data_IF_021075130946
#
_entry.id   IF_021075130946
#
_cell.length_a   1.000
_cell.length_b   1.000
_cell.length_c   1.000
_cell.angle_alpha   90.00
_cell.angle_beta   90.00
_cell.angle_gamma   90.00
#
_symmetry.space_group_name_H-M   'P 1'
#
loop_
_entity.id
_entity.type
_entity.pdbx_description
1 polymer ?
#
# COMPACT_ATOMS: atom_id res chain seq x y z
N UNK A 1 43.41 2.74 7.29
CA UNK A 1 42.58 1.88 7.27
C UNK A 1 41.20 2.04 8.43
N UNK A 2 41.63 2.60 9.55
CA UNK A 2 40.35 2.82 10.66
C UNK A 2 39.43 3.74 10.43
N UNK A 3 39.51 4.86 9.31
CA UNK A 3 38.15 5.99 9.19
C UNK A 3 37.26 5.08 8.47
N UNK A 4 37.92 4.03 7.86
CA UNK A 4 36.95 3.80 6.80
C UNK A 4 35.54 2.94 7.17
N UNK A 5 35.97 2.16 8.54
CA UNK A 5 34.89 1.37 9.24
C UNK A 5 33.77 2.02 10.40
N UNK A 6 33.97 3.58 10.32
CA UNK A 6 33.28 4.24 11.55
C UNK A 6 32.38 5.18 10.57
N UNK A 7 32.35 5.13 9.24
CA UNK A 7 31.45 5.54 8.27
C UNK A 7 30.04 4.48 8.05
N UNK A 8 30.93 3.23 8.09
CA UNK A 8 29.77 2.04 7.52
C UNK A 8 28.92 1.78 8.98
N UNK A 9 29.08 1.48 10.17
CA UNK A 9 28.26 1.27 11.13
C UNK A 9 26.97 2.22 11.19
N UNK A 10 26.95 3.57 10.44
CA UNK A 10 25.77 3.86 10.93
C UNK A 10 24.96 4.30 10.16
N UNK A 11 25.22 4.02 8.83
CA UNK A 11 24.78 3.64 7.71
C UNK A 11 23.65 2.64 7.24
N UNK A 12 24.24 1.34 7.93
CA UNK A 12 23.53 0.11 8.19
C UNK A 12 22.25 -0.04 9.24
N UNK A 13 22.27 0.79 10.37
CA UNK A 13 21.97 0.80 11.08
C UNK A 13 20.47 2.31 10.93
N UNK A 14 20.63 2.86 10.18
CA UNK A 14 19.71 4.05 9.68
C UNK A 14 19.03 3.29 8.49
N UNK A 15 19.79 2.54 7.58
CA UNK A 15 18.76 2.03 6.77
C UNK A 15 17.76 0.84 6.68
N UNK A 16 17.65 -0.02 7.97
CA UNK A 16 16.67 -0.81 8.42
C UNK A 16 15.92 -0.31 9.55
N UNK A 17 16.30 0.43 10.24
CA UNK A 17 15.15 1.51 10.23
C UNK A 17 14.25 3.36 9.91
N UNK A 18 14.72 3.23 8.58
CA UNK A 18 14.23 3.88 7.48
C UNK A 18 13.34 3.08 6.77
N UNK A 19 13.72 1.66 6.29
CA UNK A 19 12.62 0.94 5.52
C UNK A 19 11.74 0.93 6.59
N UNK A 20 11.94 0.35 7.62
CA UNK A 20 10.25 -0.11 8.30
C UNK A 20 9.91 1.00 8.40
N UNK A 21 10.03 2.23 8.93
CA UNK A 21 9.38 3.58 8.70
C UNK A 21 8.31 4.02 7.69
N UNK A 22 9.34 3.92 6.48
CA UNK A 22 8.52 3.99 5.40
C UNK A 22 7.70 3.46 4.69
N UNK A 23 7.55 2.03 4.99
CA UNK A 23 7.07 1.02 4.54
C UNK A 23 6.22 0.78 5.24
N UNK A 24 5.74 1.04 7.11
CA UNK A 24 4.46 1.65 7.71
C UNK A 24 3.69 2.11 7.11
N UNK A 25 4.01 3.87 6.69
CA UNK A 25 3.63 4.91 5.88
C UNK A 25 2.84 4.75 4.97
N UNK A 26 3.45 3.73 3.95
CA UNK A 26 2.96 3.47 2.75
C UNK A 26 1.90 2.26 3.05
N UNK A 27 1.96 1.54 3.89
CA UNK A 27 1.20 0.49 4.07
C UNK A 27 -0.62 1.58 4.90
N UNK A 28 -0.31 2.27 5.96
CA UNK A 28 -0.94 2.83 6.56
C UNK A 28 -1.92 4.12 5.10
N UNK A 29 -0.94 4.29 4.57
CA UNK A 29 -1.63 5.64 3.58
C UNK A 29 -2.36 4.59 2.31
N UNK A 30 -2.08 3.52 2.19
CA UNK A 30 -2.32 2.16 1.35
C UNK A 30 -3.56 1.69 1.90
N UNK A 31 -4.01 1.28 3.00
CA UNK A 31 -4.57 0.52 3.58
C UNK A 31 -6.17 2.21 3.79
N UNK A 32 -5.33 2.98 4.24
CA UNK A 32 -6.77 4.23 4.24
C UNK A 32 -7.07 4.32 2.81
N UNK A 33 -6.51 4.60 1.72
CA UNK A 33 -7.09 4.80 0.48
C UNK A 33 -7.74 3.17 -0.06
N UNK A 34 -7.26 2.31 0.06
CA UNK A 34 -8.17 0.79 0.38
C UNK A 34 -9.19 0.81 0.59
N UNK A 35 -9.60 1.31 2.11
CA UNK A 35 -10.59 1.13 2.86
C UNK A 35 -11.93 2.58 2.08
N UNK A 36 -11.16 3.79 1.52
CA UNK A 36 -12.33 4.52 1.01
C UNK A 36 -12.91 4.04 -0.05
N UNK A 37 -11.69 3.49 -1.19
CA UNK A 37 -11.91 3.06 -1.85
C UNK A 37 -13.19 1.99 -1.98
N UNK A 38 -13.51 0.69 -1.15
CA UNK A 38 -14.23 0.37 -0.80
C UNK A 38 -15.60 0.30 -0.37
N UNK A 39 -15.41 1.41 0.61
CA UNK A 39 -16.24 2.35 0.98
C UNK A 39 -17.40 2.76 0.28
N UNK A 40 -16.59 3.45 -0.91
CA UNK A 40 -17.47 4.31 -1.77
C UNK A 40 -18.10 3.26 -2.50
N UNK A 41 -17.79 2.20 -3.06
CA UNK A 41 -18.01 1.08 -3.76
C UNK A 41 -19.91 0.63 -3.07
N UNK A 42 -19.52 0.35 -1.88
CA UNK A 42 -20.60 -0.58 -1.00
C UNK A 42 -21.51 0.09 -0.67
N UNK A 43 -21.24 2.02 -0.48
CA UNK A 43 -22.20 2.93 -0.75
C UNK A 43 -22.95 3.71 -1.86
N UNK A 44 -22.29 3.09 -2.91
CA UNK A 44 -23.00 2.91 -3.82
C UNK A 44 -24.25 2.21 -4.11
N UNK A 45 -24.46 0.70 -3.94
CA UNK A 45 -25.02 0.05 -3.54
C UNK A 45 -26.41 0.19 -2.20
N UNK A 46 -25.68 0.97 -1.35
CA UNK A 46 -26.35 1.81 -0.61
C UNK A 46 -27.48 2.95 -0.72
N UNK A 47 -26.90 3.34 -1.16
CA UNK A 47 -27.25 4.64 -2.49
C UNK A 47 -28.69 4.30 -3.08
N UNK A 48 -28.69 3.56 -3.43
CA UNK A 48 -28.93 2.35 -4.71
C UNK A 48 -30.24 1.88 -4.18
N UNK A 49 -30.23 1.33 -2.98
CA UNK A 49 -31.59 0.65 -2.19
C UNK A 49 -31.96 1.70 -1.39
N UNK A 50 -31.48 2.75 -0.92
CA UNK A 50 -32.38 3.73 -0.71
C UNK A 50 -32.95 4.49 -1.26
N UNK A 51 -32.29 4.87 -2.91
CA UNK A 51 -33.39 5.70 -4.17
C UNK A 51 -34.46 4.28 -4.39
N UNK A 52 -34.20 3.07 -4.50
CA UNK A 52 -35.32 2.26 -4.91
C UNK A 52 -36.65 2.16 -3.82
N UNK A 53 -36.72 2.15 -2.22
CA UNK A 53 -36.85 1.90 -1.19
C UNK A 53 -37.91 2.77 -1.06
N UNK A 54 -37.59 4.34 -1.41
CA UNK A 54 -37.96 5.49 -1.05
C UNK A 54 -39.53 5.78 -1.96
N UNK A 55 -38.81 4.94 -3.27
CA UNK A 55 -39.95 5.19 -4.35
C UNK A 55 -41.56 4.14 -4.34
N UNK A 56 -40.96 2.82 -3.64
CA UNK A 56 -41.83 1.70 -3.72
C UNK A 56 -42.93 2.20 -2.68
N UNK A 57 -42.76 2.57 -2.07
CA UNK A 57 -44.28 2.92 -0.98
C UNK A 57 -45.68 3.27 -1.95
N UNK A 58 -45.10 4.16 -3.09
CA UNK A 58 -46.57 4.81 -3.99
C UNK A 58 -46.43 3.84 -4.88
N UNK A 59 -45.66 2.65 -5.23
CA UNK A 59 -45.57 1.50 -6.23
C UNK A 59 -46.61 0.50 -6.06
N UNK A 60 -47.10 -0.15 -6.87
CA UNK A 60 -47.54 -1.41 -6.92
C UNK A 60 -46.47 -2.55 -6.54
N UNK A 61 -47.06 -3.79 -6.49
CA UNK A 61 -46.08 -5.22 -6.36
C UNK A 61 -45.46 -5.55 -8.02
N UNK A 62 -46.26 -4.97 -9.54
CA UNK A 62 -45.70 -5.52 -10.16
C UNK A 62 -44.49 -4.14 -10.60
N UNK A 63 -45.00 -3.15 -10.67
CA UNK A 63 -43.27 -2.09 -10.74
C UNK A 63 -42.48 -2.32 -9.75
N UNK A 64 -42.88 -3.09 -8.41
CA UNK A 64 -41.57 -3.45 -7.69
C UNK A 64 -40.57 -4.47 -8.01
N UNK A 65 -41.60 -5.29 -8.31
CA UNK A 65 -40.93 -6.30 -9.14
C UNK A 65 -39.86 -6.11 -10.10
N UNK A 66 -40.41 -4.92 -11.01
CA UNK A 66 -39.55 -4.57 -12.44
C UNK A 66 -38.08 -3.65 -11.66
N UNK A 67 -38.73 -3.62 -10.57
CA UNK A 67 -37.08 -2.97 -10.22
C UNK A 67 -36.44 -3.75 -9.15
N UNK A 68 -37.19 -4.65 -8.81
CA UNK A 68 -35.82 -5.93 -7.90
C UNK A 68 -35.35 -6.37 -9.34
N UNK A 69 -36.25 -6.77 -10.02
CA UNK A 69 -35.78 -7.44 -11.41
C UNK A 69 -34.46 -6.92 -11.78
N UNK A 70 -34.43 -5.63 -12.22
CA UNK A 70 -33.28 -4.87 -13.08
C UNK A 70 -32.01 -5.03 -12.02
N UNK A 71 -32.11 -4.73 -10.93
CA UNK A 71 -30.98 -4.60 -9.62
C UNK A 71 -30.27 -5.63 -9.74
N UNK A 72 -30.96 -6.88 -9.99
CA UNK A 72 -29.81 -8.27 -10.61
C UNK A 72 -28.90 -8.28 -11.62
N UNK A 73 -29.43 -7.18 -12.68
CA UNK A 73 -28.75 -7.25 -14.01
C UNK A 73 -27.99 -6.19 -13.84
N UNK A 74 -28.18 -5.08 -13.25
CA UNK A 74 -27.76 -3.31 -13.35
C UNK A 74 -26.35 -3.36 -13.28
N UNK A 75 -25.73 -4.76 -12.13
CA UNK A 75 -24.99 -4.14 -11.67
C UNK A 75 -24.26 -5.74 -11.24
N UNK A 76 -24.38 -6.81 -11.31
CA UNK A 76 -24.32 -8.20 -10.98
C UNK A 76 -23.47 -8.19 -9.63
N UNK A 77 -24.09 -7.33 -9.06
CA UNK A 77 -23.07 -7.02 -7.52
C UNK A 77 -24.72 -7.80 -6.25
N UNK A 78 -25.61 -7.53 -6.43
CA UNK A 78 -26.93 -8.22 -6.49
C UNK A 78 -26.88 -10.01 -6.45
N UNK A 79 -27.31 -10.64 -5.30
CA UNK A 79 -27.31 -11.65 -5.62
C UNK A 79 -29.40 -11.94 -5.78
N UNK A 80 -29.87 -11.05 -4.94
CA UNK A 80 -31.39 -11.34 -4.89
C UNK A 80 -31.93 -9.75 -4.51
N UNK A 81 -32.98 -9.29 -4.36
CA UNK A 81 -33.89 -8.26 -3.72
C UNK A 81 -35.24 -8.93 -3.39
N UNK A 82 -35.79 -7.90 -2.84
CA UNK A 82 -36.94 -8.43 -2.56
C UNK A 82 -37.48 -7.60 -1.12
N UNK A 83 -38.70 -7.74 -1.11
CA UNK A 83 -40.29 -6.95 -0.32
C UNK A 83 -40.81 -7.53 0.32
N UNK A 84 -40.64 -7.18 2.25
CA UNK A 84 -41.34 -8.19 2.76
C UNK A 84 -42.41 -7.07 3.59
N UNK A 85 -43.85 -7.28 3.96
CA UNK A 85 -44.53 -7.22 4.13
C UNK A 85 -44.43 -6.76 5.78
N UNK A 86 -45.39 -5.92 6.77
CA UNK A 86 -45.27 -6.16 8.19
C UNK A 86 -45.38 -7.60 8.43
N UNK A 87 -46.38 -8.66 8.28
CA UNK A 87 -46.56 -9.68 8.16
C UNK A 87 -45.24 -10.48 8.64
N UNK A 88 -44.03 -10.09 8.04
CA UNK A 88 -42.68 -11.10 7.55
C UNK A 88 -42.62 -11.71 6.57
N UNK A 89 -43.76 -11.36 5.41
CA UNK A 89 -44.30 -12.43 4.42
C UNK A 89 -43.64 -11.32 3.63
N UNK A 90 -42.37 -12.73 2.69
CA UNK A 90 -42.38 -11.89 1.14
C UNK A 90 -43.09 -11.63 -0.15
N UNK A 91 -43.72 -10.32 -0.09
CA UNK A 91 -44.75 -9.90 -1.34
C UNK A 91 -44.04 -9.79 -2.76
N UNK A 92 -42.49 -9.48 -2.99
CA UNK A 92 -41.78 -9.42 -3.94
C UNK A 92 -40.71 -9.78 -3.87
N UNK A 93 -39.92 -10.97 -5.18
CA UNK A 93 -38.63 -11.61 -4.99
C UNK A 93 -38.46 -11.38 -6.16
N UNK A 94 -37.21 -10.83 -6.11
CA UNK A 94 -36.44 -10.71 -7.43
C UNK A 94 -36.74 -12.08 -8.41
N UNK A 95 -36.88 -12.49 -9.36
CA UNK A 95 -37.74 -13.37 -10.71
C UNK A 95 -38.54 -14.52 -9.57
N UNK A 96 -39.26 -13.66 -8.91
CA UNK A 96 -40.20 -14.54 -7.88
C UNK A 96 -39.59 -15.75 -7.00
N UNK A 97 -38.45 -15.62 -6.29
CA UNK A 97 -37.65 -15.86 -5.61
C UNK A 97 -38.17 -15.96 -4.17
N UNK A 98 -38.80 -16.66 -3.27
CA UNK A 98 -38.73 -16.19 -2.01
C UNK A 98 -40.35 -15.70 -1.82
N UNK A 99 -41.27 -15.97 -2.66
CA UNK A 99 -42.36 -15.22 -2.49
C UNK A 99 -43.64 -15.68 -1.51
N UNK A 100 -43.84 -15.77 -0.55
CA UNK A 100 -45.18 -16.01 0.17
C UNK A 100 -44.18 -17.18 1.26
N UNK A 101 -42.89 -16.83 1.67
CA UNK A 101 -42.15 -17.36 2.59
C UNK A 101 -42.08 -16.33 3.51
N UNK A 102 -42.09 -16.88 4.91
CA UNK A 102 -41.98 -16.30 5.85
C UNK A 102 -40.12 -15.60 6.26
N UNK A 103 -40.12 -14.37 6.45
CA UNK A 103 -38.72 -13.93 6.91
C UNK A 103 -38.66 -13.39 8.56
N UNK A 104 -39.35 -13.48 8.95
CA UNK A 104 -39.98 -12.81 10.66
C UNK A 104 -38.66 -13.42 11.03
N UNK A 105 -37.75 -14.38 10.83
CA UNK A 105 -36.90 -14.98 12.28
C UNK A 105 -35.10 -14.30 11.84
N UNK A 106 -35.65 -13.94 10.40
CA UNK A 106 -34.23 -13.28 9.87
C UNK A 106 -33.83 -11.46 10.42
N UNK A 107 -32.39 -11.42 10.68
CA UNK A 107 -32.25 -10.67 11.45
C UNK A 107 -32.20 -9.46 10.42
N UNK A 108 -32.16 -9.27 9.39
CA UNK A 108 -32.30 -7.98 8.27
C UNK A 108 -33.98 -7.54 7.79
N UNK A 109 -34.76 -8.87 7.93
CA UNK A 109 -35.88 -8.49 8.26
C UNK A 109 -36.64 -7.63 9.77
N UNK A 110 -36.36 -7.95 11.20
CA UNK A 110 -36.54 -7.60 12.45
C UNK A 110 -35.78 -6.38 12.61
N UNK A 111 -34.70 -6.10 12.06
CA UNK A 111 -33.57 -4.72 12.34
C UNK A 111 -34.10 -4.14 11.17
N UNK A 112 -34.62 -4.47 10.04
CA UNK A 112 -34.78 -3.59 8.65
C UNK A 112 -36.38 -2.88 9.28
N UNK A 113 -37.10 -3.83 9.84
CA UNK A 113 -38.10 -2.41 10.39
C UNK A 113 -37.87 -1.38 11.37
N UNK A 114 -36.87 -1.53 11.88
CA UNK A 114 -36.59 -0.19 13.52
C UNK A 114 -35.58 0.76 12.41
N UNK A 115 -35.34 0.47 11.24
CA UNK A 115 -34.33 1.11 10.39
C UNK A 115 -33.61 0.81 9.50
N UNK A 116 -32.70 1.44 8.78
CA UNK A 116 -31.67 1.13 8.19
C UNK A 116 -30.48 -0.18 8.65
N UNK A 117 -30.52 -1.51 8.17
CA UNK A 117 -29.64 -2.16 8.96
C UNK A 117 -28.42 -2.82 7.41
N UNK A 118 -27.01 -3.41 8.05
CA UNK A 118 -26.46 -3.66 7.43
C UNK A 118 -25.74 -5.22 8.04
N UNK A 119 -25.73 -6.13 7.00
CA UNK A 119 -25.75 -7.30 8.12
C UNK A 119 -24.54 -7.80 7.59
N UNK A 120 -24.13 -8.92 8.58
CA UNK A 120 -22.89 -9.54 8.32
C UNK A 120 -22.96 -10.89 7.37
N UNK A 121 -21.63 -11.15 6.84
CA UNK A 121 -22.14 -12.43 5.87
C UNK A 121 -22.70 -13.80 6.64
N UNK A 122 -23.49 -14.04 5.65
CA UNK A 122 -24.22 -15.33 5.69
C UNK A 122 -24.65 -16.02 4.99
N UNK A 123 -24.22 -17.47 4.66
CA UNK A 123 -23.88 -18.21 3.13
C UNK A 123 -25.43 -18.91 3.21
N UNK A 124 -26.07 -18.75 2.08
CA UNK A 124 -27.34 -19.00 2.08
C UNK A 124 -27.27 -19.78 1.61
N UNK A 125 -28.12 -20.98 2.43
CA UNK A 125 -28.57 -22.45 2.67
C UNK A 125 -29.89 -22.78 1.34
N UNK A 126 -28.89 -22.65 0.11
CA UNK A 126 -29.16 -23.75 -0.81
C UNK A 126 -28.99 -25.29 -1.06
N UNK A 127 -29.77 -26.34 -0.99
CA UNK A 127 -29.62 -27.47 -0.58
C UNK A 127 -28.96 -28.25 -1.46
N UNK A 128 -27.61 -27.40 -2.41
CA UNK A 128 -26.77 -28.08 -3.25
C UNK A 128 -25.42 -27.71 -2.76
N UNK A 129 -24.13 -28.31 -2.26
CA UNK A 129 -22.96 -27.34 -1.97
C UNK A 129 -22.19 -26.55 -2.84
N UNK A 130 -22.96 -26.86 -4.02
CA UNK A 130 -21.91 -25.70 -5.18
C UNK A 130 -22.78 -24.50 -5.57
N UNK A 131 -23.88 -24.15 -4.91
CA UNK A 131 -24.76 -23.00 -4.78
C UNK A 131 -24.90 -22.87 -3.70
N UNK A 132 -24.21 -22.75 -3.08
CA UNK A 132 -24.41 -21.99 -1.51
C UNK A 132 -23.63 -20.62 -2.12
N UNK A 133 -23.78 -19.13 -1.55
CA UNK A 133 -23.95 -18.34 -2.30
C UNK A 133 -23.47 -17.61 -0.77
N UNK A 134 -22.28 -16.87 0.08
CA UNK A 134 -22.34 -15.68 0.56
C UNK A 134 -22.56 -14.34 0.27
N UNK A 135 -23.60 -13.77 1.30
CA UNK A 135 -24.46 -12.94 0.91
C UNK A 135 -24.31 -11.52 1.99
N UNK A 136 -24.52 -10.64 1.81
CA UNK A 136 -24.46 -9.79 2.86
C UNK A 136 -25.96 -8.94 2.31
N UNK A 137 -26.75 -9.23 3.87
CA UNK A 137 -28.19 -8.41 3.60
C UNK A 137 -27.62 -6.92 4.10
N UNK A 138 -28.17 -5.98 3.32
CA UNK A 138 -28.52 -4.63 3.40
C UNK A 138 -30.01 -4.36 3.74
N UNK A 139 -30.78 -3.31 4.82
CA UNK A 139 -32.12 -3.43 4.19
C UNK A 139 -32.54 -2.32 5.10
N UNK A 140 -33.96 -1.37 4.87
CA UNK A 140 -34.51 -0.44 4.78
C UNK A 140 -35.60 -0.79 4.93
N UNK A 141 -36.27 0.51 6.15
CA UNK A 141 -38.05 0.24 5.99
C UNK A 141 -38.50 1.01 4.99
N UNK A 142 -39.19 0.57 4.47
CA UNK A 142 -40.09 0.97 3.28
C UNK A 142 -41.51 1.82 4.16
N UNK A 143 -41.51 2.86 3.63
CA UNK A 143 -42.34 4.21 4.71
C UNK A 143 -43.67 4.84 3.76
N UNK A 144 -45.09 4.22 4.08
CA UNK A 144 -45.89 5.33 3.13
C UNK A 144 -45.27 6.62 3.39
N UNK A 145 -46.43 7.49 2.52
CA UNK A 145 -46.52 9.06 2.08
C UNK A 145 -46.27 9.78 3.94
N UNK A 146 -47.32 8.92 4.56
CA UNK A 146 -47.56 9.40 5.77
C UNK A 146 -46.42 9.53 7.33
N UNK A 147 -45.10 8.49 6.48
CA UNK A 147 -44.10 8.82 7.56
C UNK A 147 -44.26 7.01 7.91
N UNK A 148 -45.32 6.00 7.85
CA UNK A 148 -45.38 4.79 8.76
C UNK A 148 -44.92 3.90 8.15
N UNK A 149 -44.12 2.67 8.34
CA UNK A 149 -43.66 1.52 7.86
C UNK A 149 -44.42 0.47 7.74
N UNK A 150 -44.24 0.49 6.19
CA UNK A 150 -45.34 -0.60 5.65
C UNK A 150 -44.69 -2.08 5.34
N UNK A 151 -43.46 -2.18 5.23
CA UNK A 151 -42.50 -3.41 4.86
C UNK A 151 -41.07 -2.60 5.07
N UNK A 152 -40.43 -4.11 4.66
CA UNK A 152 -38.83 -3.86 4.60
C UNK A 152 -38.56 -4.13 3.20
N UNK A 153 -37.35 -3.22 2.63
CA UNK A 153 -36.90 -3.60 1.27
C UNK A 153 -35.49 -4.07 1.43
N UNK A 154 -34.52 -5.40 0.60
CA UNK A 154 -33.58 -5.88 1.26
C UNK A 154 -32.69 -5.91 -0.12
N UNK A 155 -31.68 -5.55 -0.15
CA UNK A 155 -30.82 -6.11 -1.04
C UNK A 155 -29.71 -7.47 -0.37
N UNK A 156 -29.51 -8.66 -1.01
CA UNK A 156 -28.75 -9.62 -0.40
C UNK A 156 -27.53 -9.52 -1.91
N UNK A 157 -26.16 -8.80 -0.92
CA UNK A 157 -24.98 -8.18 -2.28
C UNK A 157 -24.35 -9.57 -2.15
N UNK A 158 -23.86 -9.79 -3.11
CA UNK A 158 -22.81 -11.13 -3.35
C UNK A 158 -21.25 -10.66 -2.39
N UNK A 159 -21.25 -11.39 -1.71
CA UNK A 159 -19.67 -11.36 -0.98
C UNK A 159 -18.54 -11.78 -2.13
N UNK A 160 -18.85 -12.40 -3.41
CA UNK A 160 -17.59 -12.84 -3.96
C UNK A 160 -17.46 -11.03 -4.87
N UNK A 161 -18.72 -10.72 -4.92
CA UNK A 161 -18.61 -9.22 -5.47
C UNK A 161 -17.55 -8.45 -4.82
N UNK A 162 -17.92 -8.38 -3.28
CA UNK A 162 -17.02 -7.65 -2.66
C UNK A 162 -15.41 -8.04 -2.39
N UNK A 163 -15.11 -9.32 -2.46
CA UNK A 163 -13.83 -9.94 -2.35
C UNK A 163 -13.09 -9.64 -3.64
N UNK A 164 -13.81 -9.63 -4.60
CA UNK A 164 -13.19 -9.18 -5.84
C UNK A 164 -12.85 -7.92 -6.59
N UNK A 165 -13.71 -7.50 -5.29
CA UNK A 165 -13.80 -5.79 -5.72
C UNK A 165 -12.49 -5.27 -4.72
N UNK A 166 -12.31 -5.40 -3.74
CA UNK A 166 -11.43 -5.88 -2.62
C UNK A 166 -10.20 -5.93 -2.66
N UNK A 167 -10.14 -7.22 -3.92
CA UNK A 167 -8.69 -7.84 -4.29
C UNK A 167 -8.23 -6.60 -5.12
N UNK A 168 -8.64 -6.37 -6.20
CA UNK A 168 -8.59 -5.36 -7.26
C UNK A 168 -8.03 -4.12 -6.64
N UNK A 169 -8.37 -3.76 -5.85
CA UNK A 169 -8.71 -2.34 -5.28
C UNK A 169 -6.89 -2.61 -4.77
N UNK A 170 -6.84 -3.59 -3.75
CA UNK A 170 -5.34 -4.00 -2.82
C UNK A 170 -4.42 -4.22 -3.76
N UNK A 171 -4.33 -4.91 -5.52
CA UNK A 171 -4.00 -5.25 -6.58
C UNK A 171 -2.91 -3.82 -6.99
N UNK A 172 -3.78 -3.32 -7.15
CA UNK A 172 -3.66 -1.87 -7.66
C UNK A 172 -2.54 -0.84 -7.31
N UNK A 173 -2.77 -0.89 -5.64
CA UNK A 173 -2.20 -0.63 -4.23
C UNK A 173 -1.14 -1.07 -4.27
N UNK A 174 -0.79 -2.23 -4.65
CA UNK A 174 0.44 -2.91 -4.33
C UNK A 174 0.19 -3.25 -2.97
N UNK A 175 -0.72 -3.90 -2.39
CA UNK A 175 -1.19 -4.19 -1.41
C UNK A 175 -1.40 -5.32 -1.56
N UNK A 176 -1.38 -6.42 -0.27
CA UNK A 176 -2.43 -7.54 0.36
C UNK A 176 -3.11 -7.69 0.97
N UNK A 177 -4.56 -7.44 0.94
CA UNK A 177 -6.04 -7.30 1.60
C UNK A 177 -6.39 -8.47 2.00
N UNK A 178 -7.22 -7.92 3.45
CA UNK A 178 -7.72 -8.89 3.99
C UNK A 178 -8.87 -8.31 4.79
N UNK A 179 -10.48 -8.98 4.51
CA UNK A 179 -11.86 -8.60 5.37
C UNK A 179 -11.90 -9.03 6.74
N UNK A 180 -11.84 -7.92 7.66
CA UNK A 180 -12.43 -9.01 8.87
C UNK A 180 -13.49 -8.51 9.76
N UNK A 181 -14.29 -9.46 10.10
CA UNK A 181 -15.89 -9.05 11.21
C UNK A 181 -15.37 -8.19 12.65
N UNK A 182 -16.25 -7.67 12.64
CA UNK A 182 -15.86 -7.16 14.14
C UNK A 182 -15.69 -7.92 15.35
N UNK A 183 -15.71 -9.23 15.29
CA UNK A 183 -14.51 -10.46 16.26
C UNK A 183 -13.26 -10.44 15.73
N UNK A 184 -12.88 -10.49 14.66
CA UNK A 184 -11.33 -10.30 14.01
C UNK A 184 -11.21 -11.21 13.49
N UNK A 185 -12.58 -12.01 13.30
CA UNK A 185 -11.86 -13.29 12.29
C UNK A 185 -12.00 -12.85 10.50
N UNK A 186 -10.78 -13.65 9.58
CA UNK A 186 -10.72 -13.16 8.31
C UNK A 186 -12.13 -13.49 7.90
N UNK A 187 -12.95 -12.63 6.89
CA UNK A 187 -13.99 -13.14 5.97
C UNK A 187 -13.19 -13.67 4.61
N UNK A 188 -12.57 -12.58 4.34
CA UNK A 188 -11.54 -12.33 2.87
C UNK A 188 -10.08 -12.16 3.01
N UNK A 189 -9.27 -13.32 2.31
CA UNK A 189 -7.82 -13.13 2.25
C UNK A 189 -7.38 -14.06 0.84
N UNK A 190 -5.79 -13.45 0.75
CA UNK A 190 -5.49 -14.48 -0.59
C UNK A 190 -5.31 -16.11 -0.29
N UNK A 191 -4.86 -16.27 1.13
CA UNK A 191 -4.91 -17.80 1.50
C UNK A 191 -6.06 -18.00 2.43
N UNK A 192 -7.17 -19.28 1.99
CA UNK A 192 -7.82 -19.13 2.67
C UNK A 192 -7.29 -20.41 4.11
N UNK A 193 -6.53 -20.71 3.78
CA UNK A 193 -5.78 -21.51 4.62
C UNK A 193 -4.75 -20.73 5.97
N UNK A 194 -4.00 -19.33 5.16
CA UNK A 194 -3.26 -18.62 6.25
C UNK A 194 -4.59 -17.84 6.97
N UNK A 195 -4.73 -18.58 7.90
CA UNK A 195 -5.52 -18.09 9.40
C UNK A 195 -5.09 -16.81 9.94
N UNK A 196 -5.27 -15.85 9.23
CA UNK A 196 -4.66 -14.73 10.37
C UNK A 196 -5.36 -14.66 11.68
N UNK A 197 -4.39 -15.44 12.43
CA UNK A 197 -4.75 -15.55 13.95
C UNK A 197 -4.38 -14.69 14.76
N UNK A 198 -4.53 -12.78 13.80
CA UNK A 198 -5.00 -11.49 14.75
C UNK A 198 -6.36 -12.00 15.74
N UNK A 199 -4.93 -12.09 16.84
CA UNK A 199 -5.93 -12.61 18.12
C UNK A 199 -6.56 -11.54 18.71
N UNK A 200 -7.81 -11.06 19.20
CA UNK A 200 -8.93 -10.09 19.43
C UNK A 200 -7.90 -9.11 20.39
N UNK A 201 -7.00 -9.42 21.05
CA UNK A 201 -6.30 -8.63 21.55
C UNK A 201 -5.33 -8.01 20.60
N UNK A 202 -4.88 -7.98 19.70
CA UNK A 202 -3.76 -7.45 18.52
C UNK A 202 -5.17 -6.73 17.48
N UNK A 203 -6.35 -7.19 17.22
CA UNK A 203 -7.32 -6.32 16.72
C UNK A 203 -8.19 -5.45 17.58
N UNK A 204 -7.87 -5.34 18.64
CA UNK A 204 -8.45 -4.86 19.50
C UNK A 204 -7.32 -3.47 19.64
N UNK A 205 -6.24 -3.88 20.20
CA UNK A 205 -4.78 -2.87 20.07
C UNK A 205 -4.88 -1.48 18.88
N UNK A 206 -5.35 -2.11 17.35
CA UNK A 206 -5.03 -1.72 16.34
C UNK A 206 -6.34 -1.13 16.02
N UNK A 207 -7.99 -1.53 16.80
CA UNK A 207 -8.93 -0.57 16.35
C UNK A 207 -9.06 0.31 17.40
N UNK A 208 -8.07 0.43 18.64
CA UNK A 208 -7.85 1.76 19.54
C UNK A 208 -7.02 2.86 18.81
N UNK A 209 -6.35 2.39 17.69
CA UNK A 209 -4.70 3.43 17.26
C UNK A 209 -5.38 3.34 15.30
N UNK A 210 -6.70 3.67 15.39
CA UNK A 210 -7.17 4.34 14.11
C UNK A 210 -5.72 4.49 13.33
N UNK A 211 -5.56 4.01 12.31
CA UNK A 211 -4.33 4.66 11.28
C UNK A 211 -3.34 4.09 11.80
N UNK A 212 -3.14 2.80 12.60
CA UNK A 212 -1.61 2.66 13.20
C UNK A 212 -1.37 1.18 12.28
N UNK A 213 0.28 1.13 11.96
CA UNK A 213 0.89 -0.12 11.48
C UNK A 213 1.36 -0.81 12.29
N UNK A 214 1.00 -2.14 12.16
CA UNK A 214 2.16 -2.49 13.46
C UNK A 214 2.46 -3.98 12.72
N UNK A 215 3.48 -4.35 13.36
CA UNK A 215 4.35 -5.61 12.71
C UNK A 215 3.70 -6.72 13.94
N UNK A 216 2.94 -7.52 12.94
CA UNK A 216 2.80 -8.96 13.69
C UNK A 216 3.58 -9.91 13.07
N UNK A 217 4.13 -10.87 13.62
CA UNK A 217 4.82 -11.89 13.50
C UNK A 217 3.38 -13.26 13.30
N UNK A 218 3.81 -14.06 11.76
CA UNK A 218 2.67 -14.10 11.33
C UNK A 218 3.32 -16.13 12.07
N UNK A 219 2.17 -16.89 11.77
CA UNK A 219 1.95 -18.39 12.49
C UNK A 219 3.39 -18.98 12.27
N UNK A 220 3.88 -18.54 10.89
CA UNK A 220 5.11 -19.16 10.38
C UNK A 220 6.45 -18.30 10.47
N UNK A 221 6.69 -17.54 11.43
CA UNK A 221 6.98 -16.65 12.11
C UNK A 221 7.83 -15.47 11.52
N UNK A 222 7.09 -15.26 10.01
CA UNK A 222 8.11 -14.36 9.27
C UNK A 222 7.13 -13.00 9.97
N UNK A 223 7.73 -12.07 10.12
CA UNK A 223 7.29 -10.80 10.76
C UNK A 223 7.42 -9.74 9.57
N UNK A 224 5.60 -9.33 9.69
CA UNK A 224 4.86 -8.60 8.42
C UNK A 224 4.39 -7.58 9.18
N UNK A 225 4.12 -6.61 7.90
CA UNK A 225 3.43 -5.21 8.50
C UNK A 225 1.97 -5.42 7.95
N UNK A 226 1.32 -5.39 9.21
CA UNK A 226 0.05 -4.89 9.00
C UNK A 226 -0.81 -3.84 9.33
N UNK A 227 -1.25 -2.78 7.81
CA UNK A 227 -1.95 -2.11 8.63
C UNK A 227 -3.16 -1.85 8.67
N UNK A 228 -4.30 -1.64 9.56
CA UNK A 228 -5.29 -2.01 10.03
C UNK A 228 -6.07 -0.17 9.32
N UNK A 229 -6.98 -0.65 8.62
CA UNK A 229 -8.47 0.55 8.50
C UNK A 229 -9.52 0.45 8.95
N UNK A 230 -9.83 1.03 10.14
CA UNK A 230 -11.34 0.67 10.96
C UNK A 230 -12.57 0.86 9.93
N UNK A 231 -13.94 0.11 10.78
CA UNK A 231 -14.56 -0.22 9.91
C UNK A 231 -15.39 1.21 8.47
N UNK A 232 -15.65 -0.10 7.24
CA UNK A 232 -16.16 0.80 6.38
C UNK A 232 -16.91 2.15 6.71
N UNK A 233 -16.58 2.87 6.52
CA UNK A 233 -17.99 3.91 6.32
C UNK A 233 -18.40 4.38 5.31
N UNK A 234 -19.95 4.06 4.77
CA UNK A 234 -20.71 3.95 3.63
C UNK A 234 -21.69 4.99 4.11
N UNK A 235 -21.34 6.50 3.71
CA UNK A 235 -22.44 7.73 3.93
C UNK A 235 -23.04 7.69 5.23
N UNK A 236 -24.47 7.50 5.06
CA UNK A 236 -25.60 7.47 5.96
C UNK A 236 -25.61 6.41 6.21
N UNK A 237 -25.12 5.03 5.84
CA UNK A 237 -25.32 3.86 6.59
C UNK A 237 -25.13 3.69 8.07
N UNK A 238 -25.99 2.01 8.52
CA UNK A 238 -25.78 1.64 9.84
C UNK A 238 -24.28 1.11 9.53
N UNK A 239 -23.44 0.95 10.68
CA UNK A 239 -22.12 0.84 10.91
C UNK A 239 -22.18 -1.12 10.28
N UNK A 240 -21.46 -1.08 9.14
CA UNK A 240 -21.12 -2.20 8.59
C UNK A 240 -20.38 -3.33 9.49
N UNK A 241 -19.70 -3.15 10.20
CA UNK A 241 -19.20 -4.35 10.76
C UNK A 241 -17.66 -4.84 10.04
N UNK A 242 -17.63 -4.41 8.91
CA UNK A 242 -16.47 -4.56 7.91
C UNK A 242 -14.89 -3.89 8.26
N UNK A 243 -13.79 -4.44 8.75
CA UNK A 243 -12.97 -3.99 9.22
C UNK A 243 -12.17 -4.03 7.59
N UNK A 244 -11.05 -3.34 7.20
CA UNK A 244 -10.01 -3.93 6.21
C UNK A 244 -8.58 -3.95 6.49
N UNK A 245 -7.78 -4.54 6.40
CA UNK A 245 -6.61 -5.09 6.74
C UNK A 245 -5.63 -5.39 5.68
N UNK A 246 -4.96 -4.41 5.45
CA UNK A 246 -3.57 -5.04 4.28
C UNK A 246 -2.42 -4.81 5.23
N UNK A 247 -1.54 -5.66 4.41
CA UNK A 247 -0.18 -6.00 4.57
C UNK A 247 0.42 -5.39 3.28
N UNK A 248 1.32 -4.79 3.47
CA UNK A 248 2.72 -4.74 2.30
C UNK A 248 3.20 -6.15 1.76
N UNK A 249 2.88 -6.87 0.72
CA UNK A 249 3.66 -7.82 0.40
C UNK A 249 5.58 -7.34 0.72
N UNK A 250 6.10 -8.39 1.08
CA UNK A 250 7.79 -8.05 1.05
C UNK A 250 8.49 -7.54 -0.40
N UNK A 251 8.79 -6.29 -0.71
CA UNK A 251 9.27 -5.70 -1.42
C UNK A 251 9.87 -7.03 -2.23
N UNK A 252 8.94 -7.65 -3.48
CA UNK A 252 9.83 -8.45 -4.18
C UNK A 252 10.79 -8.20 -4.41
N UNK A 253 11.59 -8.91 -3.90
CA UNK A 253 13.15 -9.27 -3.91
C UNK A 253 13.81 -8.06 -4.62
N UNK A 254 14.18 -6.70 -3.56
CA UNK A 254 15.13 -6.27 -4.07
C UNK A 254 15.45 -5.24 -4.81
N UNK A 255 15.35 -5.29 -5.89
CA UNK A 255 15.64 -5.09 -7.45
C UNK A 255 15.63 -3.09 -7.50
N UNK A 256 14.81 -3.07 -7.08
CA UNK A 256 14.88 -1.44 -7.10
C UNK A 256 15.39 -1.02 -5.63
N UNK A 257 15.81 -1.49 -4.82
CA UNK A 257 17.05 -0.78 -4.00
C UNK A 257 18.31 -0.84 -4.46
N UNK A 258 18.71 -2.03 -4.88
CA UNK A 258 19.84 -2.44 -5.60
C UNK A 258 20.36 -1.26 -6.42
N UNK A 259 19.47 -1.14 -7.43
CA UNK A 259 19.94 0.05 -8.30
C UNK A 259 20.20 1.07 -8.05
N UNK A 260 19.82 1.94 -7.06
CA UNK A 260 20.05 3.07 -6.21
C UNK A 260 21.59 2.67 -5.41
N UNK A 261 21.55 1.77 -4.51
CA UNK A 261 22.59 1.46 -4.58
C UNK A 261 23.73 1.05 -5.39
N UNK A 262 23.63 0.52 -6.41
CA UNK A 262 24.51 0.26 -7.22
C UNK A 262 25.20 1.76 -7.90
N UNK A 263 24.47 2.39 -8.64
CA UNK A 263 24.48 3.57 -8.92
C UNK A 263 25.43 4.94 -7.97
N UNK A 264 24.74 4.97 -6.72
CA UNK A 264 25.85 4.98 -5.28
C UNK A 264 26.98 5.02 -5.33
N UNK A 265 27.31 3.57 -5.44
CA UNK A 265 28.58 2.61 -5.40
C UNK A 265 29.81 3.03 -7.03
N UNK A 266 28.64 3.40 -8.16
CA UNK A 266 29.04 3.77 -9.08
C UNK A 266 29.70 4.84 -8.66
N UNK A 267 29.09 5.74 -8.69
CA UNK A 267 29.52 7.48 -8.82
C UNK A 267 30.31 7.92 -7.11
N UNK A 268 30.61 7.14 -6.35
CA UNK A 268 31.57 6.77 -5.11
C UNK A 268 32.77 6.41 -5.75
N UNK A 269 33.04 5.26 -6.79
CA UNK A 269 34.07 4.61 -7.61
C UNK A 269 34.81 5.40 -8.67
N UNK A 270 33.76 6.06 -9.14
CA UNK A 270 34.05 7.14 -9.98
C UNK A 270 34.52 8.32 -9.64
N UNK A 271 34.31 8.58 -8.55
CA UNK A 271 34.73 9.84 -7.70
C UNK A 271 36.40 9.77 -7.01
N UNK A 272 36.07 8.78 -6.69
CA UNK A 272 38.21 8.13 -6.06
C UNK A 272 38.34 7.66 -7.20
N UNK A 273 37.98 7.65 -8.33
CA UNK A 273 38.93 7.12 -9.54
C UNK A 273 39.14 8.10 -10.02
N UNK A 274 38.75 9.11 -10.34
CA UNK A 274 39.17 10.61 -10.61
C UNK A 274 39.97 11.27 -9.64
N UNK A 275 39.89 11.32 -8.95
CA UNK A 275 40.72 11.72 -7.52
C UNK A 275 42.13 11.02 -7.89
N UNK A 276 42.00 9.67 -8.01
CA UNK A 276 43.39 8.73 -7.82
C UNK A 276 44.13 9.30 -9.71
N UNK A 277 43.75 9.01 -10.65
CA UNK A 277 44.06 9.81 -11.76
C UNK A 277 44.72 11.12 -11.84
N UNK A 278 44.20 12.01 -10.76
CA UNK A 278 44.71 13.72 -11.06
C UNK A 278 45.86 13.88 -9.71
N UNK A 279 45.41 12.67 -8.80
CA UNK A 279 46.84 12.68 -7.80
C UNK A 279 48.02 11.99 -8.53
N UNK A 280 48.12 11.20 -9.64
CA UNK A 280 49.46 10.57 -10.35
C UNK A 280 49.58 11.42 -11.39
N UNK A 281 48.59 12.36 -12.30
CA UNK A 281 48.91 13.27 -13.11
C UNK A 281 49.91 14.74 -12.10
N UNK A 282 49.60 15.12 -11.09
CA UNK A 282 50.09 15.73 -10.14
C UNK A 282 51.61 15.63 -9.63
N UNK A 283 51.53 14.48 -9.34
CA UNK A 283 52.63 13.80 -9.10
C UNK A 283 54.16 14.00 -10.13
N UNK A 284 53.12 13.52 -11.64
CA UNK A 284 54.17 13.42 -12.60
C UNK A 284 54.16 14.26 -13.07
N UNK A 285 53.78 15.41 -13.48
CA UNK A 285 53.74 16.67 -13.65
C UNK A 285 53.80 17.97 -13.25
N UNK A 286 54.26 17.65 -11.23
CA UNK A 286 54.95 18.96 -10.86
C UNK A 286 55.70 18.44 -9.60
N UNK A 287 55.23 17.20 -9.15
CA UNK A 287 56.52 16.89 -8.42
C UNK A 287 57.96 16.46 -9.11
N UNK A 288 57.80 15.60 -9.35
CA UNK A 288 59.14 14.31 -10.19
C UNK A 288 60.04 15.51 -10.96
N UNK A 289 59.28 16.97 -11.75
CA UNK A 289 60.34 17.98 -12.37
C UNK A 289 60.97 18.54 -11.28
N UNK A 290 60.35 18.75 -9.97
CA UNK A 290 60.88 19.54 -9.19
C UNK A 290 62.07 18.87 -8.45
N UNK A 291 61.89 17.93 -8.19
CA UNK A 291 62.88 16.77 -7.36
C UNK A 291 64.62 16.83 -8.07
N UNK A 292 64.17 16.85 -9.51
CA UNK A 292 64.65 16.80 -10.57
C UNK A 292 65.69 18.18 -10.72
N UNK A 293 65.01 19.15 -10.91
CA UNK A 293 65.94 20.53 -10.81
C UNK A 293 66.37 20.70 -9.48
N UNK A 294 65.77 19.92 -8.36
CA UNK A 294 66.39 20.52 -7.09
C UNK A 294 67.63 19.67 -6.98
N UNK A 295 67.77 18.44 -7.39
CA UNK A 295 69.03 17.30 -7.68
C UNK A 295 70.46 17.91 -8.60
N UNK A 296 69.49 18.50 -9.82
CA UNK A 296 70.32 19.65 -10.76
C UNK A 296 71.02 20.31 -10.03
N UNK A 297 70.15 21.33 -9.22
CA UNK A 297 70.50 22.49 -8.94
C UNK A 297 71.90 22.20 -7.09
N UNK A 298 71.69 20.77 -6.80
CA UNK A 298 72.77 20.06 -5.65
C UNK A 298 74.06 20.26 -6.35
N UNK A 299 74.14 19.54 -7.36
CA UNK A 299 75.18 18.82 -8.27
C UNK A 299 76.11 20.25 -9.41
N UNK A 300 75.06 21.06 -9.17
CA UNK A 300 75.78 23.03 -9.65
C UNK A 300 76.37 23.46 -8.40
N UNK A 301 75.85 23.43 -7.13
CA UNK A 301 76.66 23.80 -6.01
C UNK A 301 77.50 22.66 -5.42
N UNK A 302 77.60 21.49 -6.08
CA UNK A 302 79.05 20.92 -5.69
C UNK A 302 80.35 20.71 -6.62
N UNK A 303 79.98 21.78 -7.46
CA UNK A 303 81.25 22.03 -8.36
C UNK A 303 81.04 21.19 -9.99
N UNK A 304 79.76 20.16 -9.68
CA UNK A 304 79.85 19.24 -11.16
C UNK A 304 79.38 19.87 -12.50
N UNK A 305 79.43 19.53 -13.56
CA UNK A 305 78.96 20.26 -14.67
C UNK A 305 78.30 19.46 -15.39
N UNK A 306 76.54 19.06 -14.65
CA UNK A 306 75.29 18.44 -15.45
C UNK A 306 75.10 19.53 -16.73
N UNK A 307 74.90 19.10 -17.92
CA UNK A 307 73.98 19.63 -19.13
C UNK A 307 72.52 19.87 -18.66
N UNK A 308 71.98 21.05 -18.71
CA UNK A 308 70.91 21.35 -18.35
C UNK A 308 69.53 20.74 -19.15
N UNK A 309 68.46 20.04 -19.10
CA UNK A 309 67.75 19.71 -19.92
C UNK A 309 66.83 20.41 -19.41
N UNK A 310 66.47 21.11 -20.62
CA UNK A 310 65.27 22.05 -20.98
C UNK A 310 63.68 21.35 -20.66
N UNK A 311 62.80 21.65 -19.66
CA UNK A 311 61.43 21.31 -19.14
C UNK A 311 60.87 22.36 -19.31
N UNK A 312 59.86 22.07 -20.15
CA UNK A 312 58.50 22.89 -20.26
C UNK A 312 57.35 22.45 -19.60
N UNK A 313 57.19 21.60 -18.24
CA UNK A 313 56.29 21.71 -17.61
C UNK A 313 55.42 22.19 -16.87
N UNK A 314 55.68 23.14 -16.51
CA UNK A 314 55.18 24.63 -15.89
C UNK A 314 56.09 25.77 -16.09
N UNK A 315 54.91 26.73 -15.91
CA UNK A 315 56.11 28.21 -16.37
C UNK A 315 56.73 28.57 -14.85
N UNK A 316 56.69 28.15 -14.08
CA UNK A 316 57.64 27.96 -12.81
C UNK A 316 59.11 27.16 -12.94
N UNK A 317 58.48 26.20 -13.35
CA UNK A 317 59.50 25.04 -13.78
C UNK A 317 60.57 25.81 -14.64
N UNK A 318 60.28 26.10 -15.83
CA UNK A 318 60.82 26.96 -16.77
C UNK A 318 61.61 28.10 -16.55
N UNK A 319 60.52 29.15 -15.52
CA UNK A 319 61.63 30.57 -14.99
C UNK A 319 62.53 29.84 -14.18
N UNK A 320 62.61 28.67 -13.28
CA UNK A 320 63.64 28.16 -12.32
C UNK A 320 64.90 27.69 -13.10
N UNK A 321 64.61 26.73 -14.11
CA UNK A 321 65.64 26.58 -15.03
C UNK A 321 66.51 27.84 -15.56
N UNK A 322 65.51 28.55 -16.34
CA UNK A 322 66.33 30.28 -17.17
C UNK A 322 66.76 30.92 -15.81
N UNK A 323 66.68 30.43 -14.69
CA UNK A 323 67.37 31.05 -13.58
C UNK A 323 68.46 30.73 -13.67
N UNK A 324 68.55 29.03 -13.09
CA UNK A 324 69.88 28.17 -12.86
C UNK A 324 70.96 28.12 -14.08
N UNK A 325 70.10 28.12 -15.24
CA UNK A 325 71.62 28.56 -16.59
C UNK A 325 71.78 29.62 -16.49
N UNK A 326 71.35 31.07 -16.45
CA UNK A 326 71.93 32.53 -15.84
C UNK A 326 72.86 32.36 -14.97
N UNK A 327 72.48 31.44 -13.70
CA UNK A 327 73.56 31.74 -13.27
C UNK A 327 74.99 30.75 -13.23
N UNK A 328 74.83 30.07 -14.02
CA UNK A 328 76.15 29.27 -14.10
C UNK A 328 76.63 29.67 -15.43
N UNK A 329 76.07 30.50 -16.17
CA UNK A 329 76.64 31.68 -17.46
C UNK A 329 77.40 32.92 -16.93
N UNK A 330 77.18 32.66 -15.63
CA UNK A 330 77.82 34.07 -14.79
C UNK A 330 78.58 33.86 -14.01
N UNK A 331 79.31 32.14 -13.45
CA UNK A 331 80.21 31.84 -12.77
C UNK A 331 81.21 31.16 -13.85
N UNK A 332 81.83 31.31 -15.40
CA UNK A 332 82.23 31.64 -16.31
C UNK A 332 82.56 32.85 -16.76
#
# INVERSE_FOLDING_TARGET
>A
MLGMLAIWWPINQHAQNFETRVVSENAIRGVKALRLAVSRAVEREWESLQAVAGQLATKDYAETRAFTDAVLVAGGRVAWAGLADLSGTIRVGSNGVGEGTSVTSTEWYRKGLHGPFFGRITSSSTEQPHDQRDVINISVPVKSADGEVTGVYVYSLKASWLKEYVRAAADDLGLIAYVVDQRGRSIFGPDQQARLNLTPASLGSLSLNIGSAQIVEDADGSKNIFAVAPELTVGNAPPTGLSVVARVPPASTGQDVTQLSVAMWISLLSLLGVLGVFSILFTRHFVRPLERLTGIAREIAEGKEPYPEEYNSSRECEQLSHALSRIQSRYY
#
